data_IF_954150541961
#
_entry.id   IF_954150541961
#
_cell.length_a   1.000
_cell.length_b   1.000
_cell.length_c   1.000
_cell.angle_alpha   90.00
_cell.angle_beta   90.00
_cell.angle_gamma   90.00
#
_symmetry.space_group_name_H-M   'P 1'
#
loop_
_entity.id
_entity.type
_entity.pdbx_description
1 polymer ?
#
# COMPACT_ATOMS: atom_id res chain seq x y z
N UNK A 1 -52.04 -3.43 -14.28
CA UNK A 1 -51.00 -2.78 -14.23
C UNK A 1 -50.87 -2.88 -12.57
N UNK A 2 -49.76 -3.29 -12.33
CA UNK A 2 -49.14 -3.25 -10.87
C UNK A 2 -47.78 -1.57 -11.16
N UNK A 3 -48.52 -0.84 -10.42
CA UNK A 3 -47.46 -0.24 -10.11
C UNK A 3 -46.66 -0.54 -8.47
N UNK A 4 -45.11 -0.65 -8.73
CA UNK A 4 -44.09 -0.94 -8.29
C UNK A 4 -44.41 0.14 -7.23
N UNK A 5 -44.62 0.38 -6.29
CA UNK A 5 -44.23 1.77 -5.06
C UNK A 5 -43.06 1.61 -4.86
N UNK A 6 -41.96 2.24 -5.69
CA UNK A 6 -40.42 2.86 -5.07
C UNK A 6 -40.49 3.56 -3.96
N UNK A 7 -40.46 2.85 -2.74
CA UNK A 7 -40.05 3.60 -1.31
C UNK A 7 -39.12 4.42 -1.98
N UNK A 8 -39.35 6.02 -1.51
CA UNK A 8 -38.17 6.72 -1.64
C UNK A 8 -36.70 6.34 -0.95
N UNK A 9 -35.43 6.71 -1.47
CA UNK A 9 -34.05 6.41 -0.47
C UNK A 9 -34.50 7.00 0.39
N UNK A 10 -34.07 7.11 1.62
CA UNK A 10 -34.03 8.22 2.78
C UNK A 10 -32.65 8.08 3.29
N UNK A 11 -32.04 9.17 2.85
CA UNK A 11 -30.37 9.12 3.42
C UNK A 11 -30.09 9.77 5.25
N UNK A 12 -29.24 8.97 5.21
CA UNK A 12 -28.93 9.43 6.43
C UNK A 12 -27.28 9.56 6.58
N UNK A 13 -27.08 10.65 7.77
CA UNK A 13 -25.40 10.63 7.44
C UNK A 13 -24.49 9.63 8.64
N UNK A 14 -23.81 8.70 8.09
CA UNK A 14 -23.23 7.82 8.73
C UNK A 14 -22.06 7.85 9.94
N UNK A 15 -21.30 8.58 8.61
CA UNK A 15 -19.62 8.58 9.18
C UNK A 15 -19.21 10.27 8.54
N UNK A 16 -18.31 10.72 9.22
CA UNK A 16 -17.88 11.95 8.87
C UNK A 16 -15.98 11.47 8.97
N UNK A 17 -15.39 11.71 8.03
CA UNK A 17 -14.06 11.31 8.00
C UNK A 17 -13.29 12.77 7.45
N UNK A 18 -12.50 13.28 8.17
CA UNK A 18 -11.58 14.64 8.10
C UNK A 18 -11.27 15.40 9.13
N UNK A 19 -10.57 16.27 8.96
CA UNK A 19 -10.21 18.10 9.91
C UNK A 19 -11.21 18.95 9.76
N UNK A 20 -11.35 19.53 10.97
CA UNK A 20 -11.99 20.46 10.99
C UNK A 20 -11.43 21.49 10.52
N UNK A 21 -11.99 22.62 9.74
CA UNK A 21 -11.46 23.23 8.17
C UNK A 21 -10.81 24.35 8.84
N UNK A 22 -10.02 24.86 9.46
CA UNK A 22 -9.32 25.72 10.08
C UNK A 22 -7.28 25.14 9.62
N UNK A 23 -7.29 23.68 9.46
CA UNK A 23 -6.36 23.39 9.37
C UNK A 23 -6.16 22.18 8.06
N UNK A 24 -6.85 22.78 7.81
CA UNK A 24 -6.75 21.92 5.66
C UNK A 24 -5.61 21.96 4.86
N UNK A 25 -4.35 21.39 4.99
CA UNK A 25 -3.46 21.93 4.01
C UNK A 25 -4.00 21.53 2.79
N UNK A 26 -3.32 22.54 1.53
CA UNK A 26 -4.06 22.66 0.48
C UNK A 26 -3.74 21.05 -0.67
N UNK A 27 -3.02 20.27 -0.25
CA UNK A 27 -3.02 18.58 -0.51
C UNK A 27 -3.69 17.80 0.37
N UNK A 28 -4.67 18.32 1.13
CA UNK A 28 -5.37 17.22 2.14
C UNK A 28 -6.89 17.51 1.59
N UNK A 29 -7.21 17.76 0.14
CA UNK A 29 -8.65 17.72 -0.95
C UNK A 29 -8.41 16.42 -1.40
N UNK A 30 -9.74 15.69 -0.85
CA UNK A 30 -9.60 14.75 -1.69
C UNK A 30 -10.47 14.67 -3.16
N UNK A 31 -9.97 14.40 -4.07
CA UNK A 31 -9.98 14.80 -5.64
C UNK A 31 -10.54 13.71 -6.15
N UNK A 32 -10.65 12.16 -5.38
CA UNK A 32 -11.35 11.30 -6.72
C UNK A 32 -11.96 9.79 -5.27
N UNK A 33 -12.85 9.62 -5.81
CA UNK A 33 -13.55 8.44 -4.67
C UNK A 33 -14.15 7.09 -5.36
N UNK A 34 -13.58 6.07 -4.95
CA UNK A 34 -13.97 4.85 -6.14
C UNK A 34 -14.15 3.53 -4.94
N UNK A 35 -15.48 3.07 -4.63
CA UNK A 35 -15.93 1.64 -4.17
C UNK A 35 -14.98 0.52 -4.83
N UNK A 36 -15.02 -0.34 -4.40
CA UNK A 36 -15.05 -1.55 -5.36
C UNK A 36 -16.46 -2.50 -5.90
N UNK A 37 -15.79 -3.11 -6.42
CA UNK A 37 -16.90 -4.17 -7.14
C UNK A 37 -17.85 -4.61 -5.92
N UNK A 38 -17.00 -5.22 -4.73
CA UNK A 38 -18.09 -5.77 -3.67
C UNK A 38 -18.76 -5.02 -2.91
N UNK A 39 -18.73 -3.70 -2.67
CA UNK A 39 -18.37 -2.42 -2.25
C UNK A 39 -17.76 -2.75 -0.30
N UNK A 40 -16.85 -3.74 -0.18
CA UNK A 40 -16.30 -3.98 0.98
C UNK A 40 -14.67 -2.99 1.04
N UNK A 41 -14.51 -2.26 0.25
CA UNK A 41 -13.32 -1.54 -0.06
C UNK A 41 -13.93 -0.14 -0.75
N UNK A 42 -13.19 1.18 0.33
CA UNK A 42 -13.84 2.57 -0.28
C UNK A 42 -12.14 3.00 -0.71
N UNK A 43 -11.97 3.19 -1.86
CA UNK A 43 -10.89 3.99 -2.08
C UNK A 43 -11.02 5.82 -2.31
N UNK A 44 -10.17 6.40 -1.47
CA UNK A 44 -9.99 7.99 -1.62
C UNK A 44 -8.38 8.37 -2.35
N UNK A 45 -8.26 9.52 -3.41
CA UNK A 45 -7.31 10.23 -3.34
C UNK A 45 -7.37 11.09 -3.25
N UNK A 46 -6.22 11.91 -2.98
CA UNK A 46 -6.16 13.21 -2.31
C UNK A 46 -5.06 14.51 -3.59
N UNK A 47 -4.97 15.73 -3.02
CA UNK A 47 -3.93 16.46 -4.34
C UNK A 47 -2.34 15.99 -3.90
N UNK A 48 -2.56 15.62 -2.55
CA UNK A 48 -0.87 15.25 -2.51
C UNK A 48 -0.42 14.04 -2.69
N UNK A 49 -1.40 13.68 -3.78
CA UNK A 49 -0.54 12.07 -4.30
C UNK A 49 -0.67 10.64 -3.26
N UNK A 50 -1.37 10.95 -2.31
CA UNK A 50 -1.52 9.11 -1.23
C UNK A 50 -2.78 9.21 -2.09
N UNK A 51 -3.15 8.05 -1.70
CA UNK A 51 -4.15 6.73 -1.49
C UNK A 51 -4.64 6.64 -0.27
N UNK A 52 -5.77 6.51 0.15
CA UNK A 52 -6.03 6.18 1.26
C UNK A 52 -7.36 5.12 0.99
N UNK A 53 -7.14 3.74 1.77
CA UNK A 53 -8.02 2.44 1.40
C UNK A 53 -8.84 2.47 2.69
N UNK A 54 -10.19 2.72 2.95
CA UNK A 54 -11.06 2.28 3.92
C UNK A 54 -11.68 0.63 3.93
N UNK A 55 -11.50 0.12 4.59
CA UNK A 55 -12.68 -1.45 4.57
C UNK A 55 -13.62 -0.92 5.67
N UNK A 56 -15.18 -1.57 5.05
CA UNK A 56 -16.30 -1.96 5.77
C UNK A 56 -15.85 -2.73 6.76
N UNK A 57 -16.29 -2.56 8.40
CA UNK A 57 -16.01 -3.35 9.37
C UNK A 57 -17.69 -3.75 8.91
N UNK A 58 -17.67 -5.09 9.01
CA UNK A 58 -19.31 -5.85 9.13
C UNK A 58 -19.88 -5.59 9.90
N UNK A 59 -19.39 -5.40 11.50
CA UNK A 59 -19.95 -5.45 12.57
C UNK A 59 -20.61 -4.19 13.38
N UNK A 60 -19.86 -2.96 12.69
CA UNK A 60 -20.34 -1.87 13.10
C UNK A 60 -20.73 -0.81 11.43
N UNK A 61 -20.85 -1.50 10.43
CA UNK A 61 -21.36 -0.78 9.35
C UNK A 61 -20.69 0.29 9.04
N UNK A 62 -19.13 0.43 9.40
CA UNK A 62 -18.95 1.60 9.37
C UNK A 62 -17.63 1.31 8.37
N UNK A 63 -16.83 2.49 7.63
CA UNK A 63 -15.57 2.56 7.11
C UNK A 63 -14.38 2.81 7.63
N UNK A 64 -13.17 1.86 8.03
CA UNK A 64 -11.89 1.75 9.05
C UNK A 64 -10.87 2.21 7.47
N UNK A 65 -9.92 2.72 8.22
CA UNK A 65 -8.82 2.98 7.54
C UNK A 65 -8.09 1.44 7.22
N UNK A 66 -8.14 0.97 6.64
CA UNK A 66 -7.23 -0.07 5.89
C UNK A 66 -5.42 0.39 5.54
N UNK A 67 -5.66 0.98 4.88
CA UNK A 67 -4.24 1.31 4.47
C UNK A 67 -3.71 2.91 3.88
N UNK A 68 -3.23 3.97 4.52
CA UNK A 68 -2.55 4.80 3.27
C UNK A 68 -1.33 4.78 2.85
N UNK A 69 -0.97 5.13 1.55
CA UNK A 69 -0.11 5.42 1.16
C UNK A 69 0.42 6.19 -0.12
N UNK A 70 1.84 6.78 -0.13
CA UNK A 70 2.01 7.97 -1.42
C UNK A 70 1.83 7.19 -2.75
N UNK A 71 1.27 7.61 -3.70
CA UNK A 71 1.10 7.00 -4.62
C UNK A 71 1.89 7.56 -5.67
N UNK A 72 1.78 8.79 -5.73
CA UNK A 72 2.22 9.97 -6.61
C UNK A 72 3.69 11.03 -5.57
N UNK A 73 4.59 11.65 -6.22
CA UNK A 73 5.03 12.93 -5.74
C UNK A 73 5.48 13.75 -6.62
N UNK A 74 5.54 15.02 -6.74
CA UNK A 74 5.78 16.01 -7.10
C UNK A 74 7.28 15.66 -8.03
N UNK A 75 7.22 15.88 -9.55
CA UNK A 75 7.78 15.39 -10.39
C UNK A 75 8.07 17.26 -11.71
N UNK A 76 9.30 17.37 -11.59
CA UNK A 76 9.65 18.52 -12.87
C UNK A 76 10.39 17.47 -14.41
N UNK A 77 9.55 18.21 -15.57
CA UNK A 77 9.74 17.75 -17.09
C UNK A 77 11.07 18.90 -17.37
N UNK A 78 11.83 18.52 -17.46
CA UNK A 78 13.05 20.10 -17.46
C UNK A 78 13.09 19.86 -19.20
N UNK A 79 12.46 19.27 -19.99
CA UNK A 79 12.62 19.66 -21.53
C UNK A 79 11.56 20.04 -21.92
N UNK A 80 10.01 19.58 -20.93
CA UNK A 80 8.97 20.90 -21.52
C UNK A 80 9.02 22.04 -20.23
N UNK A 81 9.88 21.90 -19.20
CA UNK A 81 10.00 23.06 -18.19
C UNK A 81 8.51 23.11 -17.38
N UNK A 82 7.78 21.80 -17.28
CA UNK A 82 6.66 21.63 -16.83
C UNK A 82 6.73 20.72 -15.23
N UNK A 83 5.86 21.72 -14.50
CA UNK A 83 6.00 20.73 -13.00
C UNK A 83 5.04 19.95 -12.93
N UNK A 84 5.00 18.68 -12.91
CA UNK A 84 3.79 17.40 -12.47
C UNK A 84 3.19 17.46 -10.92
N UNK A 85 2.18 18.00 -11.41
CA UNK A 85 1.60 17.51 -10.04
C UNK A 85 1.66 16.20 -9.21
N UNK A 86 1.33 15.97 -7.97
CA UNK A 86 1.36 14.55 -7.32
C UNK A 86 -0.22 14.33 -7.65
N UNK A 87 -0.92 15.12 -7.64
CA UNK A 87 -2.30 15.03 -7.93
C UNK A 87 -2.78 13.96 -8.41
N UNK A 88 -3.81 12.88 -7.69
CA UNK A 88 -4.47 11.84 -8.01
C UNK A 88 -5.81 11.96 -8.76
N UNK A 89 -5.81 12.07 -10.10
CA UNK A 89 -6.62 12.60 -10.55
C UNK A 89 -8.31 11.16 -10.91
N UNK A 90 -7.82 9.99 -10.80
CA UNK A 90 -8.22 8.92 -10.59
C UNK A 90 -8.11 7.63 -10.11
N UNK A 91 -8.77 6.82 -9.62
CA UNK A 91 -8.51 5.48 -9.14
C UNK A 91 -9.27 4.84 -8.87
N UNK A 92 -9.06 3.73 -10.08
CA UNK A 92 -10.10 2.36 -10.58
C UNK A 92 -9.56 1.29 -9.82
N UNK A 93 -10.45 0.37 -9.42
CA UNK A 93 -10.23 -1.02 -8.75
C UNK A 93 -10.44 -2.14 -9.90
N UNK A 94 -9.61 -2.91 -10.05
CA UNK A 94 -9.70 -4.18 -10.59
C UNK A 94 -10.11 -5.25 -10.32
N UNK A 95 -10.48 -6.07 -10.68
CA UNK A 95 -11.58 -7.24 -10.24
C UNK A 95 -10.47 -8.41 -9.55
N UNK A 96 -10.99 -8.17 -8.12
CA UNK A 96 -10.38 -8.98 -7.97
C UNK A 96 -10.56 -10.58 -7.96
N UNK A 97 -9.38 -11.32 -8.81
CA UNK A 97 -9.02 -13.04 -9.15
C UNK A 97 -8.28 -13.89 -8.37
N UNK A 98 -7.96 -12.78 -7.62
CA UNK A 98 -7.29 -13.53 -6.01
C UNK A 98 -7.29 -12.95 -4.89
N UNK A 99 -6.54 -13.67 -3.56
CA UNK A 99 -7.18 -12.51 -2.24
C UNK A 99 -5.94 -11.10 -2.10
N UNK A 100 -5.35 -11.08 -3.23
CA UNK A 100 -5.16 -9.72 -3.47
C UNK A 100 -5.41 -8.57 -3.89
N UNK A 101 -5.97 -7.56 -3.78
CA UNK A 101 -6.54 -6.19 -4.93
C UNK A 101 -5.99 -5.82 -5.68
N UNK A 102 -6.23 -5.18 -6.70
CA UNK A 102 -5.35 -4.38 -7.60
C UNK A 102 -6.86 -2.78 -7.55
N UNK A 103 -5.45 -2.30 -7.73
CA UNK A 103 -6.12 -1.13 -7.98
C UNK A 103 -5.36 -0.08 -8.98
N UNK A 104 -5.34 0.52 -9.63
CA UNK A 104 -5.01 1.44 -10.40
C UNK A 104 -5.30 2.90 -10.22
N UNK A 105 -3.79 3.78 -10.06
CA UNK A 105 -4.11 5.28 -9.97
C UNK A 105 -3.86 6.15 -10.97
N UNK A 106 -4.36 7.44 -10.92
CA UNK A 106 -3.64 8.00 -12.57
C UNK A 106 -3.58 9.05 -12.22
N UNK A 107 -2.53 9.62 -12.63
CA UNK A 107 -1.84 11.30 -12.67
C UNK A 107 -2.42 11.70 -13.89
N UNK A 108 -1.76 12.98 -14.19
CA UNK A 108 -1.62 13.54 -15.26
C UNK A 108 -0.68 12.79 -17.10
N UNK A 109 0.26 12.18 -15.99
CA UNK A 109 1.29 11.80 -17.03
C UNK A 109 1.90 9.91 -16.61
N UNK A 110 1.28 9.67 -15.52
CA UNK A 110 2.00 8.42 -15.43
C UNK A 110 0.34 7.65 -14.99
N UNK A 111 0.75 6.37 -14.69
CA UNK A 111 -0.57 5.43 -14.30
C UNK A 111 0.05 4.12 -13.25
N UNK A 112 -0.35 4.41 -12.50
CA UNK A 112 0.44 3.18 -11.36
C UNK A 112 -0.33 1.97 -11.30
N UNK A 113 0.01 0.60 -11.18
CA UNK A 113 -0.83 -0.36 -10.75
C UNK A 113 -0.13 -0.64 -9.35
N UNK A 114 -1.24 -0.85 -8.14
CA UNK A 114 -1.01 -1.26 -6.76
C UNK A 114 -1.71 -2.37 -7.01
N UNK A 115 -0.49 -3.26 -5.63
CA UNK A 115 -1.09 -4.37 -5.32
C UNK A 115 -1.11 -4.68 -3.94
N UNK A 116 -2.64 -4.49 -3.17
CA UNK A 116 -2.99 -4.67 -2.00
C UNK A 116 -2.80 -6.06 -1.61
N UNK A 117 -2.24 -6.56 -0.64
CA UNK A 117 -2.21 -8.53 0.08
C UNK A 117 -2.10 -7.88 1.26
N UNK A 118 -2.91 -8.84 2.04
CA UNK A 118 -2.81 -8.81 3.88
C UNK A 118 -1.44 -9.99 3.54
N UNK A 119 -0.16 -9.86 4.76
CA UNK A 119 0.46 -10.91 4.53
C UNK A 119 0.53 -11.25 6.18
N UNK A 120 -0.05 -12.25 6.40
CA UNK A 120 -0.75 -12.88 7.83
C UNK A 120 0.36 -13.19 8.53
N UNK A 121 1.42 -13.75 8.05
CA UNK A 121 3.00 -14.14 8.30
C UNK A 121 4.51 -13.14 8.01
N UNK A 122 4.68 -13.52 9.17
CA UNK A 122 6.25 -12.94 8.73
C UNK A 122 7.64 -13.70 9.75
N UNK A 123 8.64 -14.24 8.38
CA UNK A 123 9.76 -15.12 8.72
C UNK A 123 10.87 -14.05 9.43
N UNK A 124 10.73 -14.95 10.17
CA UNK A 124 12.34 -13.89 11.18
C UNK A 124 12.86 -15.22 11.72
N UNK A 125 14.41 -14.86 12.55
CA UNK A 125 15.28 -15.47 12.82
C UNK A 125 16.24 -15.82 11.75
N UNK A 126 16.29 -15.42 10.84
CA UNK A 126 17.06 -15.63 9.28
C UNK A 126 18.96 -15.59 9.71
N UNK A 127 19.77 -16.15 8.91
CA UNK A 127 20.93 -16.51 9.31
C UNK A 127 21.58 -15.11 8.66
N UNK A 128 21.10 -13.99 8.67
CA UNK A 128 22.17 -12.65 7.57
C UNK A 128 21.22 -11.55 8.53
N UNK A 129 20.37 -11.73 9.30
CA UNK A 129 19.58 -10.18 9.74
C UNK A 129 19.28 -10.52 11.38
N UNK A 130 20.03 -9.96 11.49
CA UNK A 130 19.83 -9.87 13.25
C UNK A 130 18.41 -9.12 13.88
N UNK A 131 17.32 -9.73 13.83
CA UNK A 131 16.12 -9.40 13.94
C UNK A 131 16.06 -9.72 15.88
N UNK A 132 17.20 -9.94 16.58
CA UNK A 132 16.89 -9.71 17.45
C UNK A 132 18.28 -9.23 18.43
N UNK A 133 17.63 -7.59 18.99
CA UNK A 133 18.90 -6.83 19.68
C UNK A 133 20.11 -7.24 20.31
N UNK A 134 20.23 -8.61 20.10
CA UNK A 134 22.15 -8.40 20.18
C UNK A 134 22.72 -8.15 19.43
N UNK A 135 23.25 -6.73 19.88
CA UNK A 135 24.63 -6.34 19.79
C UNK A 135 25.81 -6.75 20.24
N UNK A 136 26.34 -7.50 18.90
CA UNK A 136 27.46 -8.69 19.30
C UNK A 136 28.76 -7.31 19.02
N UNK A 137 28.41 -6.45 18.67
CA UNK A 137 29.38 -5.02 19.06
C UNK A 137 30.14 -4.91 20.73
N UNK A 138 30.47 -6.12 21.21
CA UNK A 138 31.69 -6.12 22.04
C UNK A 138 33.24 -5.19 21.44
N UNK A 139 33.27 -4.36 22.09
CA UNK A 139 34.34 -3.49 21.49
C UNK A 139 35.69 -4.35 21.06
N UNK A 140 35.95 -4.95 20.19
CA UNK A 140 37.63 -5.35 19.83
C UNK A 140 37.98 -3.90 18.99
N UNK A 141 39.10 -3.53 19.86
CA UNK A 141 39.82 -2.36 19.64
C UNK A 141 40.50 -2.30 18.39
N UNK A 142 40.94 -3.18 17.39
CA UNK A 142 42.19 -3.91 16.80
C UNK A 142 41.55 -4.08 15.15
N UNK A 143 40.34 -3.08 15.06
CA UNK A 143 39.98 -3.38 12.95
C UNK A 143 39.43 -1.63 12.85
N UNK A 144 40.59 -0.88 12.83
CA UNK A 144 40.07 0.32 12.25
C UNK A 144 40.01 0.80 10.91
N UNK A 145 39.55 -0.74 9.93
CA UNK A 145 39.59 -0.56 8.25
C UNK A 145 38.16 -1.21 8.04
N UNK A 146 37.22 -1.40 8.71
CA UNK A 146 35.82 -2.20 8.56
C UNK A 146 34.71 -0.53 8.23
N UNK A 147 34.59 -0.42 7.40
CA UNK A 147 33.64 0.52 6.83
C UNK A 147 32.03 -0.51 6.63
N UNK A 148 30.89 -0.64 7.64
CA UNK A 148 29.77 -1.48 7.85
C UNK A 148 30.20 -2.54 8.48
N UNK A 149 28.54 -3.42 9.11
CA UNK A 149 28.67 -4.53 9.78
C UNK A 149 29.29 -5.76 9.29
N UNK A 150 30.08 -6.04 10.27
CA UNK A 150 30.85 -7.35 9.99
C UNK A 150 29.83 -8.39 9.99
N UNK A 151 29.52 -9.18 8.32
CA UNK A 151 29.30 -10.23 7.62
C UNK A 151 28.89 -11.16 9.01
N UNK A 152 27.95 -11.69 9.74
CA UNK A 152 28.00 -13.30 10.22
C UNK A 152 28.96 -14.20 8.86
N UNK A 153 29.79 -14.52 9.32
CA UNK A 153 30.65 -15.92 9.05
C UNK A 153 30.02 -16.85 9.73
N UNK A 154 29.38 -17.81 8.85
CA UNK A 154 28.75 -18.85 9.32
C UNK A 154 29.68 -20.37 9.41
N UNK A 155 30.33 -20.25 9.76
CA UNK A 155 31.47 -20.91 9.41
C UNK A 155 31.44 -22.91 10.19
N UNK A 156 30.19 -22.89 10.75
CA UNK A 156 29.77 -24.39 10.58
C UNK A 156 28.06 -24.74 10.41
N UNK A 157 27.84 -26.00 10.18
CA UNK A 157 26.30 -26.17 10.05
C UNK A 157 25.83 -26.27 11.22
N UNK A 158 26.19 -26.54 12.13
CA UNK A 158 25.51 -26.57 13.52
C UNK A 158 25.30 -25.17 14.06
N UNK A 159 25.21 -23.62 13.28
CA UNK A 159 25.47 -22.32 13.71
C UNK A 159 24.32 -22.11 12.86
N UNK A 160 23.43 -22.55 12.00
CA UNK A 160 22.32 -22.35 11.30
C UNK A 160 21.14 -22.02 12.32
N UNK A 161 20.57 -20.95 12.04
CA UNK A 161 18.96 -20.60 12.50
C UNK A 161 18.50 -21.00 11.77
N UNK A 162 17.27 -21.58 11.86
CA UNK A 162 15.93 -22.09 11.50
C UNK A 162 14.85 -20.49 11.51
N UNK A 163 14.36 -20.10 9.91
CA UNK A 163 13.25 -19.28 10.14
C UNK A 163 12.11 -20.08 10.97
N UNK A 164 12.15 -18.82 11.79
CA UNK A 164 10.88 -18.88 12.78
C UNK A 164 8.89 -17.96 11.70
N UNK A 165 8.30 -18.68 12.09
CA UNK A 165 7.16 -17.83 11.36
C UNK A 165 6.24 -17.27 13.15
N UNK A 166 6.23 -15.70 12.54
CA UNK A 166 5.17 -15.13 13.15
C UNK A 166 4.09 -14.64 13.22
N UNK A 167 2.97 -14.49 14.06
CA UNK A 167 1.98 -14.03 13.21
C UNK A 167 1.82 -12.30 13.61
N UNK A 168 1.84 -11.51 12.01
CA UNK A 168 1.88 -10.61 12.28
C UNK A 168 0.67 -9.85 11.12
N UNK A 169 -0.30 -8.59 11.32
CA UNK A 169 -1.57 -8.47 10.52
C UNK A 169 -0.39 -6.99 9.72
N UNK A 170 0.40 -6.77 8.90
CA UNK A 170 0.95 -6.53 7.87
C UNK A 170 0.40 -6.45 6.99
N UNK A 171 -0.09 -5.52 5.98
CA UNK A 171 -0.55 -4.75 5.13
C UNK A 171 1.12 -5.17 3.92
N UNK A 172 1.48 -5.63 2.69
CA UNK A 172 2.39 -5.47 2.35
C UNK A 172 1.43 -4.52 0.50
N UNK A 173 1.89 -3.49 0.65
CA UNK A 173 2.06 -2.26 -0.81
C UNK A 173 3.34 -2.70 -1.12
N UNK A 174 2.55 -3.84 -2.51
CA UNK A 174 3.32 -3.71 -3.79
C UNK A 174 3.37 -2.78 -4.88
N UNK A 175 4.24 -1.98 -4.89
CA UNK A 175 4.08 -1.55 -6.50
C UNK A 175 4.29 -2.62 -7.63
N UNK A 176 3.69 -2.79 -8.60
CA UNK A 176 4.09 -4.03 -9.45
C UNK A 176 5.46 -3.48 -10.43
N UNK A 177 6.37 -4.01 -9.96
CA UNK A 177 7.72 -3.73 -10.72
C UNK A 177 7.50 -4.42 -12.42
N UNK A 178 7.57 -3.53 -13.16
CA UNK A 178 7.35 -4.00 -14.22
C UNK A 178 7.08 -5.20 -14.55
N UNK A 179 6.42 -6.03 -14.77
CA UNK A 179 6.35 -7.56 -15.09
C UNK A 179 6.33 -7.60 -16.84
N UNK A 180 7.66 -7.22 -17.28
CA UNK A 180 8.05 -8.05 -18.38
C UNK A 180 7.71 -9.56 -18.17
N UNK A 181 6.38 -9.91 -18.50
CA UNK A 181 5.79 -11.12 -19.08
C UNK A 181 6.55 -11.51 -20.59
N UNK A 182 7.68 -12.62 -20.50
CA UNK A 182 7.90 -13.66 -21.76
C UNK A 182 6.60 -14.24 -21.57
N UNK A 183 6.17 -14.43 -22.95
CA UNK A 183 5.31 -15.17 -23.50
C UNK A 183 4.17 -15.66 -22.72
N UNK A 184 2.91 -14.74 -22.89
CA UNK A 184 1.27 -15.61 -23.49
C UNK A 184 1.15 -15.31 -24.96
N UNK A 185 1.42 -16.37 -25.97
CA UNK A 185 1.04 -16.39 -27.10
C UNK A 185 -0.87 -16.48 -26.90
N UNK A 186 -1.62 -15.57 -27.36
CA UNK A 186 -3.30 -16.04 -27.33
C UNK A 186 -3.14 -16.35 -28.53
N UNK A 187 -3.18 -18.09 -29.12
CA UNK A 187 -3.87 -18.36 -30.22
C UNK A 187 -5.42 -18.29 -30.14
N UNK A 188 -5.81 -17.48 -30.95
CA UNK A 188 -7.45 -17.55 -31.10
C UNK A 188 -7.36 -18.69 -32.23
#
# INVERSE_FOLDING_TARGET
MHKTLCESVRWYVSQIKGSTSEDIGDGDNFTCVEFNESGELLATGDKAGRVTVFKNNKDIGLYDIYCTFTSHEPEFDYLKSLEIEEKINSITWLQAYTSAHHLLSANDKTIKLWRLSERQYEAYNFNIRDDENACLWYESTDRLNMIGPPIPHIITPDKLRIPKFRNLVILQLKHARNVYSPMLTLII
#
